data_IF_439388259067
#
_entry.id   IF_439388259067
#
_cell.length_a   1.000
_cell.length_b   1.000
_cell.length_c   1.000
_cell.angle_alpha   90.00
_cell.angle_beta   90.00
_cell.angle_gamma   90.00
#
_symmetry.space_group_name_H-M   'P 1'
#
loop_
_entity.id
_entity.type
_entity.pdbx_description
1 polymer ?
#
# COMPACT_ATOMS: atom_id res chain seq x y z
N UNK A 1 -13.82 -1.87 32.32
CA UNK A 1 -13.31 -1.73 31.20
C UNK A 1 -13.90 -0.11 31.05
N UNK A 2 -13.57 0.90 30.42
CA UNK A 2 -14.19 2.21 30.35
C UNK A 2 -14.51 2.81 28.53
N UNK A 3 -15.44 3.01 28.54
CA UNK A 3 -16.53 3.60 27.69
C UNK A 3 -15.73 5.38 26.89
N UNK A 4 -14.99 4.95 26.13
CA UNK A 4 -14.28 5.71 25.36
C UNK A 4 -15.45 6.45 24.43
N UNK A 5 -16.56 6.20 24.12
CA UNK A 5 -17.46 6.87 23.39
C UNK A 5 -17.32 6.18 21.83
N UNK A 6 -17.83 6.86 20.76
CA UNK A 6 -17.89 6.68 19.52
C UNK A 6 -16.82 6.18 19.32
N UNK A 7 -16.42 5.37 18.64
CA UNK A 7 -15.11 4.87 17.77
C UNK A 7 -15.73 5.43 16.68
N UNK A 8 -14.22 6.16 16.23
CA UNK A 8 -13.98 6.61 15.03
C UNK A 8 -12.83 6.47 14.35
N UNK A 9 -11.97 5.86 14.83
CA UNK A 9 -10.79 5.11 14.41
C UNK A 9 -10.57 3.55 14.60
N UNK A 10 -9.96 2.93 13.76
CA UNK A 10 -9.63 1.64 14.25
C UNK A 10 -8.03 0.94 13.49
N UNK A 11 -7.18 0.67 13.90
CA UNK A 11 -6.33 0.53 12.30
C UNK A 11 -6.11 1.23 11.41
N UNK A 12 -6.16 2.67 11.37
CA UNK A 12 -5.78 3.43 10.69
C UNK A 12 -6.88 3.53 9.64
N UNK A 13 -8.03 2.45 10.10
CA UNK A 13 -9.56 3.07 9.26
C UNK A 13 -10.28 3.68 10.10
N UNK A 14 -11.01 4.35 8.89
CA UNK A 14 -11.97 5.64 9.99
C UNK A 14 -13.52 4.64 9.81
N UNK A 15 -14.06 4.97 10.59
CA UNK A 15 -15.69 4.38 11.08
C UNK A 15 -16.30 5.26 10.90
N UNK A 16 -17.36 5.09 9.67
CA UNK A 16 -18.94 5.99 10.04
C UNK A 16 -19.98 4.50 10.29
N UNK A 17 -20.41 5.25 11.24
CA UNK A 17 -21.71 4.41 11.45
C UNK A 17 -22.44 5.52 11.54
N UNK A 18 -23.80 4.81 10.66
CA UNK A 18 -25.57 5.38 11.24
C UNK A 18 -26.29 4.10 11.91
N UNK A 19 -26.81 4.59 12.90
CA UNK A 19 -26.99 3.93 13.90
C UNK A 19 -29.10 3.88 13.33
N UNK A 20 -29.43 4.91 12.43
CA UNK A 20 -30.76 4.71 12.53
C UNK A 20 -31.38 4.02 11.25
N UNK A 21 -30.13 3.76 10.57
CA UNK A 21 -29.99 2.69 9.18
C UNK A 21 -29.84 1.69 9.62
N UNK A 22 -28.47 1.35 10.62
CA UNK A 22 -28.00 0.38 10.99
C UNK A 22 -27.06 -0.20 9.81
N UNK A 23 -26.29 0.76 9.13
CA UNK A 23 -25.10 0.95 8.27
C UNK A 23 -23.97 1.19 9.43
N UNK A 24 -22.84 0.72 8.79
CA UNK A 24 -21.18 0.63 8.96
C UNK A 24 -20.46 0.70 7.93
N UNK A 25 -20.05 1.97 7.81
CA UNK A 25 -18.80 2.45 6.97
C UNK A 25 -17.16 2.45 7.37
N UNK A 26 -16.33 1.39 6.25
CA UNK A 26 -15.30 1.83 6.75
C UNK A 26 -14.62 2.52 5.60
N UNK A 27 -13.56 3.06 6.03
CA UNK A 27 -12.50 4.09 5.08
C UNK A 27 -11.18 3.87 5.51
N UNK A 28 -10.17 3.68 4.39
CA UNK A 28 -8.83 3.87 4.51
C UNK A 28 -8.08 4.79 3.88
N UNK A 29 -9.11 5.94 2.64
CA UNK A 29 -8.71 6.87 2.12
C UNK A 29 -7.47 7.39 2.81
N UNK A 30 -7.85 8.15 3.72
CA UNK A 30 -6.86 8.55 4.58
C UNK A 30 -5.17 8.38 5.06
N UNK A 31 -5.31 6.65 5.10
CA UNK A 31 -4.06 6.25 5.36
C UNK A 31 -3.80 6.07 3.79
N UNK A 32 -4.14 5.64 2.89
CA UNK A 32 -3.79 5.71 1.23
C UNK A 32 -3.19 7.09 1.21
N UNK A 33 -3.71 8.20 1.52
CA UNK A 33 -3.41 9.98 0.91
C UNK A 33 -1.95 9.93 2.19
N UNK A 34 -1.89 9.45 2.92
CA UNK A 34 -0.44 9.16 3.88
C UNK A 34 0.47 8.79 3.07
N UNK A 35 0.31 7.36 2.88
CA UNK A 35 1.45 6.50 2.50
C UNK A 35 1.76 6.92 0.99
N UNK A 36 1.18 7.14 -0.21
CA UNK A 36 1.08 8.22 -1.17
C UNK A 36 2.18 9.93 -1.12
N UNK A 37 1.59 10.25 0.24
CA UNK A 37 3.02 11.48 0.65
C UNK A 37 3.61 11.16 1.21
N UNK A 38 3.97 10.26 1.72
CA UNK A 38 5.46 9.66 2.61
C UNK A 38 6.49 9.33 1.87
N UNK A 39 6.04 8.35 0.58
CA UNK A 39 6.56 8.45 -0.43
C UNK A 39 6.79 9.01 -1.74
N UNK A 40 6.40 10.60 -2.02
CA UNK A 40 6.32 11.85 -2.35
C UNK A 40 5.60 11.43 -3.88
N UNK A 41 4.43 10.33 -3.82
CA UNK A 41 3.66 9.88 -5.07
C UNK A 41 2.38 10.63 -5.03
N UNK A 42 2.16 11.89 -4.68
CA UNK A 42 0.96 12.34 -4.29
C UNK A 42 0.28 12.45 -5.58
N UNK A 43 1.26 12.68 -6.82
CA UNK A 43 0.19 13.24 -8.11
C UNK A 43 0.40 11.23 -9.05
N UNK A 44 0.28 10.36 -8.64
CA UNK A 44 0.09 9.43 -9.27
C UNK A 44 -0.96 8.78 -10.03
N UNK A 45 -0.51 8.80 -11.23
CA UNK A 45 -1.75 8.26 -12.40
C UNK A 45 -2.99 7.15 -11.25
N UNK A 46 -4.28 7.36 -11.33
CA UNK A 46 -5.37 6.82 -10.98
C UNK A 46 -5.40 5.64 -12.23
N UNK A 47 -5.01 3.93 -11.88
CA UNK A 47 -5.51 3.50 -12.82
C UNK A 47 -6.42 1.85 -12.31
N UNK A 48 -7.08 1.60 -13.02
CA UNK A 48 -8.50 0.22 -12.61
C UNK A 48 -7.50 -0.51 -12.27
N UNK A 49 -6.25 -1.21 -13.05
CA UNK A 49 -5.43 -2.50 -13.00
C UNK A 49 -4.11 -2.13 -13.00
N UNK A 50 -3.45 -2.17 -11.67
CA UNK A 50 -2.11 -1.33 -11.43
C UNK A 50 -1.51 -2.12 -12.30
N UNK A 51 -1.79 -3.26 -12.50
CA UNK A 51 -0.62 -4.75 -13.31
C UNK A 51 -1.31 -5.69 -13.94
N UNK A 52 -1.34 -5.90 -15.38
CA UNK A 52 -2.05 -6.40 -16.48
C UNK A 52 -1.14 -8.38 -15.90
N UNK A 53 -2.14 -9.01 -15.79
CA UNK A 53 -1.78 -10.81 -15.67
C UNK A 53 -0.68 -11.05 -16.79
N UNK A 54 -0.26 -10.48 -18.00
CA UNK A 54 0.20 -10.63 -18.95
C UNK A 54 1.52 -10.46 -18.62
N UNK A 55 1.65 -9.29 -18.00
CA UNK A 55 3.15 -8.24 -17.98
C UNK A 55 3.58 -9.39 -16.95
N UNK A 56 5.08 -9.46 -17.28
CA UNK A 56 6.20 -9.61 -16.46
C UNK A 56 7.27 -8.64 -16.14
N UNK A 57 7.58 -8.71 -14.90
CA UNK A 57 8.54 -7.59 -14.56
C UNK A 57 9.74 -8.02 -15.51
N UNK A 58 10.37 -7.55 -16.41
CA UNK A 58 11.48 -7.84 -17.29
C UNK A 58 12.83 -7.79 -15.64
N UNK A 59 13.44 -8.72 -16.80
CA UNK A 59 14.81 -9.81 -15.90
C UNK A 59 15.70 -8.45 -16.15
N UNK A 60 15.79 -7.47 -17.33
CA UNK A 60 16.69 -6.28 -17.63
C UNK A 60 16.64 -4.60 -16.16
N UNK A 61 15.76 -4.97 -15.81
CA UNK A 61 15.23 -3.99 -14.52
C UNK A 61 15.70 -4.53 -13.56
N UNK A 62 16.31 -5.52 -13.03
CA UNK A 62 17.48 -6.28 -12.36
C UNK A 62 18.87 -5.00 -11.82
N UNK A 63 18.79 -4.35 -10.76
CA UNK A 63 20.01 -3.50 -10.39
C UNK A 63 21.57 -3.81 -11.29
N UNK A 64 22.50 -3.18 -12.12
CA UNK A 64 23.22 -4.38 -12.94
C UNK A 64 24.59 -3.76 -12.65
N UNK A 65 24.03 -2.18 -12.33
CA UNK A 65 25.88 -0.91 -11.91
C UNK A 65 25.77 -0.69 -10.81
N UNK A 66 26.93 -0.77 -9.65
CA UNK A 66 26.87 -0.45 -8.25
C UNK A 66 26.39 0.75 -8.41
N UNK A 67 26.45 1.68 -9.22
CA UNK A 67 25.55 2.97 -8.87
C UNK A 67 24.11 3.12 -8.82
N UNK A 68 23.61 1.93 -9.33
CA UNK A 68 22.20 1.73 -9.33
C UNK A 68 22.22 1.17 -7.67
N UNK A 69 22.78 0.08 -7.43
CA UNK A 69 22.98 -0.60 -6.12
C UNK A 69 22.74 0.43 -5.12
N UNK A 70 24.12 1.47 -5.08
CA UNK A 70 24.09 2.27 -3.81
C UNK A 70 22.84 3.48 -4.20
N UNK A 71 22.52 3.83 -4.94
CA UNK A 71 21.04 4.43 -5.26
C UNK A 71 19.91 3.80 -3.90
N UNK A 72 19.85 2.41 -4.66
CA UNK A 72 18.85 1.85 -4.78
C UNK A 72 19.22 1.71 -2.73
N UNK A 73 20.13 1.34 -2.18
CA UNK A 73 20.36 1.20 -0.71
C UNK A 73 19.47 2.17 -0.08
N UNK A 74 19.61 3.19 -0.15
CA UNK A 74 18.88 4.60 0.33
C UNK A 74 17.52 4.56 -0.28
N UNK A 75 17.06 3.67 -1.16
CA UNK A 75 15.33 3.57 -1.23
C UNK A 75 14.56 2.86 -0.72
N UNK A 76 13.95 2.86 0.86
CA UNK A 76 13.36 2.24 1.43
C UNK A 76 12.55 0.96 0.91
N UNK A 77 12.58 0.58 -0.13
CA UNK A 77 11.46 -0.28 -1.19
C UNK A 77 10.66 -1.20 0.25
N UNK A 78 11.21 -1.87 0.94
CA UNK A 78 10.73 -2.99 2.08
C UNK A 78 9.52 -2.64 2.66
N UNK A 79 10.09 -1.03 3.39
CA UNK A 79 9.10 -0.46 3.64
C UNK A 79 7.50 0.09 2.80
N UNK A 80 8.53 0.73 1.72
CA UNK A 80 7.03 0.91 0.63
C UNK A 80 6.31 0.00 0.32
N UNK A 81 6.37 -1.22 0.02
CA UNK A 81 6.15 -2.38 -0.31
C UNK A 81 4.92 -2.83 0.97
N UNK A 82 5.68 -3.12 2.17
CA UNK A 82 4.68 -3.15 3.51
C UNK A 82 3.42 -2.35 3.32
N UNK A 83 3.75 -1.10 3.59
CA UNK A 83 2.70 0.04 3.47
C UNK A 83 1.19 -0.53 2.63
N UNK A 84 1.78 -0.87 1.35
CA UNK A 84 1.00 -1.34 0.73
C UNK A 84 -0.22 -2.08 0.68
N UNK A 85 1.41 -3.72 1.35
CA UNK A 85 0.20 -4.72 1.73
C UNK A 85 -0.86 -4.33 2.69
N UNK A 86 -0.32 -3.29 3.72
CA UNK A 86 -1.06 -2.98 4.71
C UNK A 86 -2.96 -2.66 3.90
N UNK A 87 -2.53 -2.03 3.33
CA UNK A 87 -3.56 -1.59 2.76
C UNK A 87 -4.96 -2.50 1.54
N UNK A 88 -3.82 -3.39 0.84
CA UNK A 88 -4.35 -4.50 0.52
C UNK A 88 -4.87 -5.70 1.70
N UNK A 89 -4.30 -5.62 2.18
CA UNK A 89 -5.30 -6.74 3.60
C UNK A 89 -6.32 -6.32 4.44
N UNK A 90 -6.37 -4.92 4.01
CA UNK A 90 -7.52 -4.17 5.32
C UNK A 90 -8.59 -4.11 3.97
N UNK A 91 -8.66 -3.52 3.12
CA UNK A 91 -9.39 -2.77 2.45
C UNK A 91 -9.95 -2.95 0.70
N UNK A 92 -8.48 -2.99 0.18
CA UNK A 92 -7.76 -3.10 -1.11
C UNK A 92 -7.94 -4.33 -1.65
N UNK A 93 -8.14 -5.50 -1.70
CA UNK A 93 -7.98 -6.68 -2.60
C UNK A 93 -7.53 -6.20 -4.30
N UNK A 94 -8.47 -5.84 -4.44
CA UNK A 94 -8.11 -4.72 -6.06
C UNK A 94 -6.10 -4.93 -6.60
N UNK A 95 -5.56 -4.26 -5.21
CA UNK A 95 -3.75 -4.50 -5.83
C UNK A 95 -3.20 -5.28 -5.31
N UNK A 96 -4.01 -6.86 -4.95
CA UNK A 96 -3.53 -8.04 -4.56
C UNK A 96 -2.44 -8.45 -5.28
N UNK A 97 -2.62 -8.65 -7.00
CA UNK A 97 -2.41 -9.03 -7.75
C UNK A 97 -0.63 -8.42 -7.86
N UNK A 98 -0.64 -7.18 -8.18
CA UNK A 98 0.52 -6.64 -8.66
C UNK A 98 1.55 -6.36 -6.86
N UNK A 99 0.68 -6.56 -5.83
CA UNK A 99 1.49 -6.83 -4.57
C UNK A 99 2.06 -7.79 -4.56
N UNK A 100 1.67 -9.32 -4.78
CA UNK A 100 1.85 -10.28 -4.94
C UNK A 100 3.79 -10.34 -5.73
N UNK A 101 3.82 -9.83 -7.02
CA UNK A 101 4.78 -9.77 -7.72
C UNK A 101 5.88 -8.90 -6.71
N UNK A 102 5.25 -8.22 -6.39
CA UNK A 102 6.39 -6.51 -5.80
C UNK A 102 6.83 -7.30 -4.43
N UNK A 103 6.13 -8.07 -3.66
CA UNK A 103 6.80 -8.51 -2.50
C UNK A 103 8.33 -9.52 -2.85
N UNK A 104 8.04 -10.26 -4.05
CA UNK A 104 9.37 -11.18 -4.20
C UNK A 104 10.50 -10.48 -4.31
N UNK A 105 10.63 -9.49 -4.15
CA UNK A 105 11.99 -8.75 -4.52
C UNK A 105 12.52 -8.05 -3.49
N UNK A 106 11.25 -7.96 -2.02
CA UNK A 106 11.96 -7.58 -0.58
C UNK A 106 12.88 -8.11 -0.20
N UNK A 107 13.36 -9.15 -0.58
CA UNK A 107 14.86 -9.73 -0.08
C UNK A 107 16.00 -9.58 -0.55
N UNK A 108 16.18 -8.44 -1.44
CA UNK A 108 17.21 -8.73 -2.74
C UNK A 108 18.13 -7.66 -1.88
N UNK A 109 18.14 -7.39 -1.07
CA UNK A 109 19.02 -6.38 0.24
C UNK A 109 20.15 -7.25 0.81
N UNK A 110 20.86 -8.44 0.39
CA UNK A 110 21.53 -9.00 0.48
C UNK A 110 22.80 -9.35 -0.37
#
# INVERSE_FOLDING_TARGET
MKDLGVVKKILRMEINRNRSVGKLFLSQQAYVEKVLKHFNMNNAKLVNVPFATHFKLPVDMSLKIDEEMEHMSSVPYSSTVGNIIYAMVCNRLDISHVVSIVSRYMGQDE
#
